data_IF_266590581823
#
_entry.id   IF_266590581823
#
_cell.length_a   1.000
_cell.length_b   1.000
_cell.length_c   1.000
_cell.angle_alpha   90.00
_cell.angle_beta   90.00
_cell.angle_gamma   90.00
#
_symmetry.space_group_name_H-M   'P 1'
#
loop_
_entity.id
_entity.type
_entity.pdbx_description
1 polymer ?
#
# COMPACT_ATOMS: atom_id res chain seq x y z
N UNK A 1 -7.42 -7.81 24.36
CA UNK A 1 -5.72 -7.45 23.73
C UNK A 1 -5.86 -6.16 24.41
N UNK A 2 -6.08 -4.77 23.47
CA UNK A 2 -5.59 -3.71 23.67
C UNK A 2 -5.68 -3.33 25.24
N UNK A 3 -6.86 -3.65 26.16
CA UNK A 3 -7.29 -2.95 27.29
C UNK A 3 -6.63 -4.20 28.42
N UNK A 4 -6.14 -5.43 27.89
CA UNK A 4 -5.26 -5.89 28.84
C UNK A 4 -3.82 -5.50 29.00
N UNK A 5 -3.13 -4.70 27.59
CA UNK A 5 -1.83 -4.34 27.33
C UNK A 5 -2.17 -2.94 28.03
N UNK A 6 -3.09 -2.42 28.34
CA UNK A 6 -3.04 -0.71 28.80
C UNK A 6 -3.09 -0.97 30.51
N UNK A 7 -3.85 -2.25 30.77
CA UNK A 7 -4.16 -2.54 32.04
C UNK A 7 -2.59 -2.96 32.84
N UNK A 8 -1.84 -3.74 31.75
CA UNK A 8 -0.22 -4.46 32.07
C UNK A 8 0.58 -3.01 32.28
N UNK A 9 0.42 -2.03 31.66
CA UNK A 9 1.70 -1.20 30.90
C UNK A 9 1.43 0.69 31.97
N UNK A 10 -0.24 0.89 32.25
CA UNK A 10 -0.55 1.75 32.76
C UNK A 10 -2.56 1.70 33.36
N UNK A 11 -2.15 0.63 34.42
CA UNK A 11 -4.33 1.04 34.00
C UNK A 11 -4.73 1.66 34.37
N UNK A 12 -4.51 3.12 35.26
CA UNK A 12 -5.78 4.32 35.77
C UNK A 12 -5.31 5.28 34.63
N UNK A 13 -4.51 4.75 33.38
CA UNK A 13 -4.08 5.75 32.31
C UNK A 13 -3.21 7.05 33.18
N UNK A 14 -2.61 7.42 34.09
CA UNK A 14 -1.91 8.47 35.45
C UNK A 14 -0.53 8.10 35.15
N UNK A 15 -0.15 7.69 34.98
CA UNK A 15 1.62 7.11 35.21
C UNK A 15 2.02 7.36 36.60
N UNK A 16 1.38 6.73 36.95
CA UNK A 16 1.56 6.29 38.36
C UNK A 16 2.57 4.91 39.04
N UNK A 17 2.48 4.55 37.84
CA UNK A 17 3.99 3.39 37.99
C UNK A 17 2.87 1.99 38.85
N UNK A 18 1.78 2.08 38.71
CA UNK A 18 0.85 0.66 39.20
C UNK A 18 1.07 -0.18 38.39
N UNK A 19 1.70 -0.25 36.67
CA UNK A 19 1.92 -1.09 36.34
C UNK A 19 3.31 -1.08 35.75
N UNK A 20 3.70 -2.14 34.28
CA UNK A 20 5.08 -1.59 33.99
C UNK A 20 5.27 -0.96 33.02
N UNK A 21 4.74 0.63 33.34
CA UNK A 21 5.20 1.49 32.18
C UNK A 21 6.31 2.30 33.47
N UNK A 22 6.74 3.54 32.86
CA UNK A 22 7.24 4.41 33.68
C UNK A 22 6.81 5.21 33.99
N UNK A 23 7.16 5.61 35.69
CA UNK A 23 6.93 6.74 36.40
C UNK A 23 6.83 7.90 35.82
N UNK A 24 5.22 8.90 35.99
CA UNK A 24 5.21 9.90 35.44
C UNK A 24 5.17 9.96 34.08
N UNK A 25 4.95 8.86 32.97
CA UNK A 25 4.75 8.82 31.99
C UNK A 25 3.11 7.92 31.15
N UNK A 26 2.74 9.08 31.14
CA UNK A 26 0.75 8.47 31.05
C UNK A 26 1.20 7.64 29.34
N UNK A 27 0.14 6.61 29.41
CA UNK A 27 0.28 5.43 28.33
C UNK A 27 -0.71 5.43 28.06
N UNK A 28 -1.21 5.06 26.33
CA UNK A 28 -2.56 4.91 26.09
C UNK A 28 -2.27 4.26 24.86
N UNK A 29 -2.60 2.99 24.95
CA UNK A 29 -2.73 2.00 24.21
C UNK A 29 -4.14 1.59 23.42
N UNK A 30 -3.99 1.75 22.01
CA UNK A 30 -4.95 2.27 20.92
C UNK A 30 -4.86 0.91 19.82
N UNK A 31 -5.89 0.19 19.52
CA UNK A 31 -6.06 -0.54 18.21
C UNK A 31 -5.81 0.36 16.81
N UNK A 32 -4.95 -0.05 16.19
CA UNK A 32 -5.16 0.40 14.42
C UNK A 32 -6.29 0.04 13.75
N UNK A 33 -7.24 1.57 13.33
CA UNK A 33 -8.68 1.21 12.43
C UNK A 33 -8.30 0.72 11.16
N UNK A 34 -8.50 -0.54 10.41
CA UNK A 34 -8.10 -0.49 9.34
C UNK A 34 -8.99 0.50 8.96
N UNK A 35 -8.54 1.22 7.75
CA UNK A 35 -9.19 1.92 5.86
C UNK A 35 -9.03 1.46 4.72
N UNK A 36 -10.36 1.35 4.44
CA UNK A 36 -9.98 0.47 2.76
C UNK A 36 -9.78 1.25 1.62
N UNK A 37 -8.84 0.78 1.09
CA UNK A 37 -8.37 1.66 -0.03
C UNK A 37 -8.74 1.02 -1.49
N UNK A 38 -9.32 1.79 -2.05
CA UNK A 38 -9.46 1.11 -3.28
C UNK A 38 -8.36 1.82 -4.44
N UNK A 39 -8.42 0.73 -5.70
CA UNK A 39 -7.23 1.33 -6.74
C UNK A 39 -7.71 1.33 -7.82
N UNK A 40 -7.75 2.11 -8.61
CA UNK A 40 -8.05 1.52 -10.43
C UNK A 40 -6.57 2.16 -10.86
N UNK A 41 -6.28 1.16 -12.27
CA UNK A 41 -5.21 1.96 -13.11
C UNK A 41 -5.49 1.04 -14.49
N UNK A 42 -4.51 1.73 -15.74
CA UNK A 42 -4.30 0.77 -17.04
C UNK A 42 -2.92 -0.04 -16.35
N UNK A 43 -2.69 -1.01 -16.78
CA UNK A 43 -1.66 -1.83 -16.88
C UNK A 43 -1.21 -2.41 -18.09
N UNK A 44 0.10 -2.13 -18.52
CA UNK A 44 0.92 -2.55 -19.74
C UNK A 44 1.88 -3.80 -19.02
N UNK A 45 1.42 -5.34 -19.16
CA UNK A 45 2.50 -6.25 -18.80
C UNK A 45 2.97 -6.79 -19.86
N UNK A 46 3.75 -7.63 -19.45
CA UNK A 46 4.43 -8.18 -20.68
C UNK A 46 3.87 -9.67 -20.73
N UNK A 47 3.38 -10.40 -22.02
CA UNK A 47 2.70 -11.57 -22.29
C UNK A 47 4.01 -12.39 -22.06
N UNK A 48 5.18 -12.29 -22.16
CA UNK A 48 5.99 -13.35 -21.80
C UNK A 48 6.52 -13.65 -19.84
N UNK A 49 5.60 -13.34 -19.20
CA UNK A 49 5.41 -13.69 -17.73
C UNK A 49 4.52 -14.00 -17.49
N UNK A 50 3.32 -12.86 -17.47
CA UNK A 50 1.73 -13.28 -17.94
C UNK A 50 1.23 -13.85 -18.91
N UNK A 51 1.99 -15.14 -19.28
CA UNK A 51 1.47 -15.91 -20.72
C UNK A 51 -0.15 -16.16 -20.94
N UNK A 52 -1.13 -16.32 -19.74
CA UNK A 52 -2.46 -16.10 -20.06
C UNK A 52 -2.79 -15.32 -18.62
N UNK A 53 -3.22 -14.05 -19.49
CA UNK A 53 -3.35 -12.45 -18.58
C UNK A 53 -4.57 -13.13 -17.38
N UNK A 54 -4.11 -13.78 -16.40
CA UNK A 54 -4.75 -14.13 -15.53
C UNK A 54 -5.23 -12.74 -14.61
N UNK A 55 -6.22 -11.76 -15.12
CA UNK A 55 -5.92 -10.75 -14.34
C UNK A 55 -6.11 -10.58 -12.88
N UNK A 56 -6.60 -11.75 -12.36
CA UNK A 56 -6.73 -11.80 -10.94
C UNK A 56 -5.41 -12.00 -10.24
N UNK A 57 -4.63 -12.95 -10.93
CA UNK A 57 -3.58 -13.26 -10.49
C UNK A 57 -2.62 -11.87 -10.59
N UNK A 58 -2.68 -11.08 -11.29
CA UNK A 58 -2.25 -9.84 -11.05
C UNK A 58 -2.81 -8.88 -10.11
N UNK A 59 -3.94 -9.18 -9.61
CA UNK A 59 -4.68 -8.12 -8.23
C UNK A 59 -4.09 -8.68 -7.58
N UNK A 60 -3.39 -10.17 -7.33
CA UNK A 60 -3.35 -10.85 -6.04
C UNK A 60 -1.67 -10.32 -5.95
N UNK A 61 -0.89 -9.89 -6.83
CA UNK A 61 0.57 -9.61 -6.63
C UNK A 61 0.41 -8.57 -6.37
N UNK A 62 -0.46 -7.25 -7.00
CA UNK A 62 -0.23 -5.74 -6.54
C UNK A 62 -0.96 -5.64 -5.31
N UNK A 63 -1.86 -6.69 -5.03
CA UNK A 63 -2.71 -6.34 -3.10
C UNK A 63 -1.64 -6.60 -2.32
N UNK A 64 -0.95 -7.82 -2.68
CA UNK A 64 0.33 -7.90 -1.54
C UNK A 64 1.06 -7.07 -1.29
N UNK A 65 2.03 -6.58 -2.85
CA UNK A 65 3.22 -5.51 -3.30
C UNK A 65 2.71 -4.19 -1.97
N UNK A 66 1.28 -3.90 -2.30
CA UNK A 66 0.99 -2.21 -1.98
C UNK A 66 0.40 -2.70 -0.35
N UNK A 67 0.13 -3.69 0.09
CA UNK A 67 -0.57 -3.78 1.48
C UNK A 67 1.21 -4.24 2.50
N UNK A 68 1.97 -4.24 1.55
CA UNK A 68 3.31 -4.40 2.44
C UNK A 68 3.73 -2.96 2.51
N UNK A 69 3.39 -2.74 1.46
CA UNK A 69 4.34 -0.80 1.48
C UNK A 69 3.29 0.05 2.47
N UNK A 70 1.66 -0.33 2.42
CA UNK A 70 1.44 0.43 3.55
C UNK A 70 1.60 0.23 4.87
N UNK A 71 2.02 -1.22 4.95
CA UNK A 71 2.49 -1.80 6.24
C UNK A 71 3.51 -0.37 6.88
N UNK A 72 4.54 -0.86 5.81
CA UNK A 72 5.90 -0.03 6.08
C UNK A 72 5.90 1.64 5.78
N UNK A 73 4.85 2.07 5.60
CA UNK A 73 4.53 3.73 5.93
C UNK A 73 3.94 4.17 7.21
N UNK A 74 3.32 2.85 8.14
CA UNK A 74 2.45 2.17 9.48
C UNK A 74 3.95 2.50 10.35
N UNK A 75 4.88 1.66 10.11
CA UNK A 75 6.37 1.61 10.54
C UNK A 75 7.09 2.60 10.64
N UNK A 76 7.14 3.02 9.55
CA UNK A 76 8.02 4.46 9.34
C UNK A 76 7.51 5.30 10.05
N UNK A 77 5.98 5.48 9.76
CA UNK A 77 5.45 7.32 9.93
C UNK A 77 5.73 7.86 11.51
N UNK A 78 6.07 9.03 11.67
CA UNK A 78 6.27 9.84 12.73
C UNK A 78 5.38 11.50 12.16
N UNK A 79 4.88 11.69 12.90
CA UNK A 79 3.12 12.32 13.49
C UNK A 79 2.44 12.21 13.45
N UNK A 80 1.18 13.10 12.57
CA UNK A 80 -0.27 12.92 13.05
C UNK A 80 -0.73 12.40 12.07
N UNK A 81 0.01 12.25 10.51
CA UNK A 81 -0.87 11.81 9.32
C UNK A 81 0.59 10.73 8.51
N UNK A 82 0.17 9.69 7.91
CA UNK A 82 0.73 9.05 6.94
C UNK A 82 0.31 9.73 5.49
N UNK A 83 1.36 9.95 4.79
CA UNK A 83 1.18 10.59 3.50
C UNK A 83 1.08 9.20 2.61
N UNK A 84 0.25 9.18 1.83
CA UNK A 84 -0.20 7.95 -0.05
C UNK A 84 0.18 8.95 -1.02
N UNK A 85 1.48 8.85 -1.65
CA UNK A 85 1.17 9.83 -2.81
C UNK A 85 1.46 8.54 -3.83
N UNK A 86 0.33 9.27 -4.90
CA UNK A 86 0.23 8.54 -6.33
C UNK A 86 1.92 8.06 -6.52
N UNK A 87 2.27 8.88 -7.10
CA UNK A 87 2.98 8.31 -7.62
C UNK A 87 4.43 7.41 -6.76
N UNK A 88 4.45 7.37 -5.54
CA UNK A 88 4.99 6.13 -4.92
C UNK A 88 4.33 4.40 -5.22
N UNK A 89 2.77 4.89 -5.44
CA UNK A 89 2.22 3.60 -5.68
C UNK A 89 2.26 3.00 -6.97
N UNK A 90 2.64 4.15 -7.86
CA UNK A 90 2.65 3.51 -9.31
C UNK A 90 3.94 2.88 -9.85
N UNK A 91 5.17 3.20 -8.49
CA UNK A 91 6.52 3.40 -9.06
C UNK A 91 6.56 1.54 -8.18
N UNK A 92 5.99 1.23 -6.70
CA UNK A 92 5.67 0.00 -6.25
C UNK A 92 5.07 -0.93 -7.17
N UNK A 93 3.77 -0.21 -8.11
CA UNK A 93 3.31 -1.31 -8.95
C UNK A 93 4.15 -1.18 -10.28
N UNK A 94 5.00 -0.45 -10.81
CA UNK A 94 6.12 -0.80 -11.71
C UNK A 94 7.19 -1.54 -11.26
N UNK A 95 7.50 -1.44 -9.88
CA UNK A 95 8.42 -2.19 -9.83
C UNK A 95 8.27 -3.90 -9.53
N UNK A 96 6.92 -4.21 -10.15
CA UNK A 96 6.33 -5.79 -9.99
C UNK A 96 7.18 -6.14 -11.50
N UNK A 97 7.54 -7.45 -11.17
CA UNK A 97 8.07 -8.32 -12.64
C UNK A 97 7.36 -7.94 -13.82
N UNK A 98 7.23 -7.74 -14.81
CA UNK A 98 6.20 -8.41 -15.92
C UNK A 98 5.34 -6.79 -16.18
N UNK A 99 5.37 -5.90 -15.15
CA UNK A 99 4.69 -4.62 -15.40
C UNK A 99 5.26 -3.93 -15.80
N UNK A 100 5.67 -3.23 -17.46
CA UNK A 100 6.04 -2.38 -18.00
C UNK A 100 6.07 -0.65 -17.10
N UNK A 101 4.19 -0.47 -17.61
CA UNK A 101 3.83 0.76 -17.47
C UNK A 101 2.33 0.76 -16.47
N UNK A 102 2.34 1.65 -15.80
CA UNK A 102 1.33 1.92 -15.22
C UNK A 102 0.54 3.52 -15.31
N UNK A 103 -0.61 3.52 -16.04
CA UNK A 103 -1.03 4.83 -16.39
C UNK A 103 -2.70 4.76 -15.68
N UNK A 104 -3.41 6.26 -15.44
CA UNK A 104 -4.46 6.75 -15.04
C UNK A 104 -4.46 6.11 -13.61
N UNK A 105 -3.68 5.83 -12.74
CA UNK A 105 -3.67 5.00 -11.49
C UNK A 105 -4.64 6.21 -10.72
N UNK A 106 -5.81 5.88 -10.06
CA UNK A 106 -6.90 6.67 -9.20
C UNK A 106 -6.58 5.67 -7.92
N UNK A 107 -6.65 6.57 -6.65
CA UNK A 107 -6.71 6.34 -5.46
C UNK A 107 -8.05 6.42 -4.97
N UNK A 108 -8.75 5.74 -3.92
CA UNK A 108 -9.90 5.66 -3.99
C UNK A 108 -11.09 7.20 -4.91
N UNK A 109 -11.08 6.29 -6.09
CA UNK A 109 -11.96 7.36 -7.26
C UNK A 109 -11.40 8.52 -7.30
N UNK A 110 -9.79 9.19 -7.51
CA UNK A 110 -9.38 10.31 -7.14
C UNK A 110 -8.33 10.02 -7.47
N UNK A 111 -7.63 11.53 -8.54
CA UNK A 111 -6.35 11.85 -8.80
C UNK A 111 -5.62 12.16 -7.82
N UNK A 112 -6.24 12.41 -7.01
CA UNK A 112 -4.78 13.09 -5.66
C UNK A 112 -4.36 12.21 -4.78
N UNK A 113 -3.33 12.61 -4.17
CA UNK A 113 -2.46 11.61 -2.77
C UNK A 113 -3.68 12.12 -1.86
N UNK A 114 -3.45 11.42 -0.74
CA UNK A 114 -4.32 11.12 0.46
C UNK A 114 -3.54 11.54 1.52
N UNK A 115 -4.01 11.72 2.92
CA UNK A 115 -3.67 11.88 3.94
C UNK A 115 -4.36 10.44 4.91
N UNK A 116 -3.68 9.28 5.81
CA UNK A 116 -4.36 9.12 6.64
C UNK A 116 -4.11 9.12 8.28
N UNK A 117 -4.62 9.24 9.03
CA UNK A 117 -4.52 9.58 10.40
C UNK A 117 -3.63 8.40 10.88
N UNK A 118 -2.59 8.46 12.32
CA UNK A 118 -1.51 7.88 12.30
C UNK A 118 -1.87 6.66 12.90
N UNK A 119 -3.10 6.84 13.80
CA UNK A 119 -3.91 5.70 14.04
C UNK A 119 -4.75 4.81 13.16
N UNK A 120 -4.64 4.97 11.96
CA UNK A 120 -5.76 4.06 10.66
C UNK A 120 -4.24 3.68 9.91
N UNK A 121 -4.85 2.14 9.42
CA UNK A 121 -3.62 1.17 8.51
C UNK A 121 -4.98 1.43 7.72
N UNK A 122 -4.18 2.15 6.47
CA UNK A 122 -4.47 1.77 5.38
C UNK A 122 -4.23 0.20 4.55
N UNK A 123 -5.37 -0.24 3.49
CA UNK A 123 -5.42 -1.80 3.40
C UNK A 123 -6.06 -1.63 2.18
N UNK A 124 -5.66 -2.97 1.67
CA UNK A 124 -6.42 -3.16 0.53
C UNK A 124 -7.14 -4.35 0.68
N UNK A 125 -8.66 -4.63 1.30
CA UNK A 125 -9.15 -5.72 1.75
C UNK A 125 -9.13 -6.74 0.74
N UNK A 126 -9.37 -6.78 -0.63
CA UNK A 126 -9.56 -8.01 -1.33
C UNK A 126 -9.28 -7.24 -3.08
N UNK A 127 -9.07 -8.81 -3.74
CA UNK A 127 -8.88 -7.96 -5.06
C UNK A 127 -10.58 -7.27 -5.84
N UNK A 128 -11.28 -7.89 -5.35
CA UNK A 128 -12.63 -6.49 -5.40
C UNK A 128 -12.57 -4.76 -5.49
N UNK A 129 -11.61 -4.53 -4.42
CA UNK A 129 -10.76 -3.31 -4.49
C UNK A 129 -9.61 -2.58 -5.15
N UNK A 130 -9.43 -3.44 -6.40
CA UNK A 130 -8.35 -3.56 -7.33
C UNK A 130 -8.81 -3.33 -8.52
N UNK A 131 -9.39 -2.39 -9.74
CA UNK A 131 -9.69 -2.30 -10.92
C UNK A 131 -8.98 -2.35 -12.01
N UNK A 132 -8.83 -2.92 -12.13
CA UNK A 132 -7.50 -3.00 -13.93
C UNK A 132 -7.83 -2.97 -14.68
N UNK A 133 -7.28 -2.38 -16.05
CA UNK A 133 -7.37 -2.86 -17.54
C UNK A 133 -6.11 -3.10 -17.62
N UNK A 134 -5.63 -4.09 -18.49
CA UNK A 134 -4.64 -4.95 -18.73
C UNK A 134 -4.54 -5.00 -20.05
N UNK A 135 -3.12 -4.64 -20.45
CA UNK A 135 -3.02 -4.03 -22.04
C UNK A 135 -1.85 -4.82 -21.93
N UNK A 136 -1.97 -6.23 -22.70
CA UNK A 136 -0.60 -7.11 -23.55
C UNK A 136 0.14 -6.28 -24.18
N UNK A 137 1.40 -6.23 -23.80
CA UNK A 137 2.56 -5.79 -24.63
C UNK A 137 3.48 -6.99 -25.50
N UNK A 138 2.83 -7.42 -26.66
CA UNK A 138 3.63 -8.22 -27.52
C UNK A 138 4.91 -7.25 -28.21
N UNK A 139 6.09 -7.44 -27.83
CA UNK A 139 7.02 -6.65 -28.26
C UNK A 139 7.05 -7.06 -29.71
N UNK A 140 6.56 -7.05 -30.88
CA UNK A 140 7.23 -7.35 -32.01
C UNK A 140 8.30 -7.15 -32.27
N UNK A 141 9.69 -7.64 -32.45
CA UNK A 141 11.00 -6.66 -32.85
C UNK A 141 10.99 -6.13 -33.86
N UNK A 142 9.77 -5.98 -35.09
CA UNK A 142 10.25 -5.27 -35.64
C UNK A 142 9.78 -3.93 -35.85
N UNK A 143 8.90 -3.76 -34.40
CA UNK A 143 8.51 -2.43 -33.94
C UNK A 143 9.48 -1.67 -33.33
N UNK A 144 10.37 -2.09 -32.77
CA UNK A 144 11.77 -1.14 -31.72
C UNK A 144 12.75 -1.21 -32.69
N UNK A 145 12.96 -0.09 -32.86
CA UNK A 145 14.35 0.86 -33.85
C UNK A 145 15.74 0.56 -32.89
N UNK A 146 16.49 0.49 -33.84
CA UNK A 146 17.75 0.22 -32.30
C UNK A 146 18.13 2.02 -32.53
N UNK A 147 18.12 2.36 -31.41
CA UNK A 147 18.63 3.58 -31.11
C UNK A 147 20.27 3.30 -31.25
N UNK A 148 21.19 4.38 -32.31
CA UNK A 148 22.49 4.06 -32.27
C UNK A 148 22.78 5.72 -32.40
N UNK A 149 23.19 5.78 -30.68
CA UNK A 149 24.06 7.29 -30.65
C UNK A 149 25.20 7.57 -31.80
N UNK A 150 25.37 8.96 -32.27
CA UNK A 150 26.28 9.56 -33.15
C UNK A 150 27.22 9.73 -32.42
#
# INVERSE_FOLDING_TARGET
>A
VVNDIQEYIDPDRLGYGEGKGVIGTIYNVYSLVTIDISISAKLYVQSSIFSNVDVDEIKSVILEKLNNYFDSLVDTSSGDYIYIYIDNLKAEIQDIDGIDNCENLLLCGGSKNIKVAIFKRPHISSNSAISINVVTQEVNPDDIEEYTAE
#
